data_IF_313434427101
#
_entry.id   IF_313434427101
#
_cell.length_a   1.000
_cell.length_b   1.000
_cell.length_c   1.000
_cell.angle_alpha   90.00
_cell.angle_beta   90.00
_cell.angle_gamma   90.00
#
_symmetry.space_group_name_H-M   'P 1'
#
loop_
_entity.id
_entity.type
_entity.pdbx_description
1 polymer ?
#
# COMPACT_ATOMS: atom_id res chain seq x y z
N UNK A 1 -5.60 -7.72 21.40
CA UNK A 1 -5.09 -6.58 21.03
C UNK A 1 -3.47 -6.38 21.31
N UNK A 2 -2.79 -5.52 20.50
CA UNK A 2 -1.65 -5.79 20.95
C UNK A 2 -1.31 -3.66 21.44
N UNK A 3 -0.33 -3.93 22.24
CA UNK A 3 -0.23 -2.52 22.85
C UNK A 3 1.45 -2.20 22.27
N UNK A 4 1.55 -0.62 22.46
CA UNK A 4 3.10 -0.39 22.35
C UNK A 4 3.78 -0.68 21.27
N UNK A 5 5.32 -0.37 21.35
CA UNK A 5 5.91 -1.21 20.22
C UNK A 5 5.56 -2.33 19.53
N UNK A 6 4.81 -3.61 20.50
CA UNK A 6 4.06 -4.58 19.66
C UNK A 6 3.40 -4.34 18.74
N UNK A 7 2.56 -3.08 19.29
CA UNK A 7 1.74 -2.99 18.08
C UNK A 7 2.01 -2.17 16.87
N UNK A 8 3.15 -1.44 17.01
CA UNK A 8 3.69 -0.65 15.77
C UNK A 8 4.62 -2.01 15.22
N UNK A 9 5.23 -2.83 15.96
CA UNK A 9 5.85 -4.05 15.41
C UNK A 9 4.65 -4.98 14.67
N UNK A 10 3.73 -5.22 14.91
CA UNK A 10 2.79 -5.51 14.20
C UNK A 10 2.32 -4.73 12.94
N UNK A 11 2.08 -3.43 12.56
CA UNK A 11 1.32 -3.04 12.02
C UNK A 11 2.58 -2.89 10.55
N UNK A 12 3.52 -3.70 10.60
CA UNK A 12 4.78 -3.40 9.75
C UNK A 12 5.28 -1.99 9.75
N UNK A 13 5.10 -1.37 10.09
CA UNK A 13 5.51 0.31 10.54
C UNK A 13 6.85 0.09 11.38
N UNK A 14 8.20 1.20 10.95
CA UNK A 14 9.32 1.16 12.16
C UNK A 14 8.89 1.73 12.73
N UNK A 15 10.02 1.40 13.58
CA UNK A 15 9.71 2.10 15.33
C UNK A 15 9.71 3.82 14.74
N UNK A 16 10.88 4.06 14.75
CA UNK A 16 11.44 5.86 14.27
C UNK A 16 10.21 6.19 13.97
N UNK A 17 9.42 5.77 12.79
CA UNK A 17 7.82 6.32 12.26
C UNK A 17 6.85 6.38 13.20
N UNK A 18 6.45 4.88 13.83
CA UNK A 18 5.56 5.14 14.92
C UNK A 18 5.92 6.06 16.44
N UNK A 19 7.01 6.45 16.51
CA UNK A 19 7.59 7.84 17.26
C UNK A 19 7.26 8.78 16.81
N UNK A 20 7.59 9.49 15.54
CA UNK A 20 6.55 10.04 15.10
C UNK A 20 5.24 10.07 14.35
N UNK A 21 4.02 9.19 14.56
CA UNK A 21 3.19 8.98 14.44
C UNK A 21 2.39 9.69 16.07
N UNK A 22 3.04 9.16 17.03
CA UNK A 22 3.40 9.21 18.39
C UNK A 22 3.02 11.23 18.67
N UNK A 23 4.03 11.63 17.96
CA UNK A 23 4.45 12.95 18.39
C UNK A 23 3.19 14.03 17.72
N UNK A 24 3.24 13.14 16.64
CA UNK A 24 2.13 14.56 15.75
C UNK A 24 0.49 13.46 16.50
N UNK A 25 0.62 13.06 17.11
CA UNK A 25 -1.13 12.77 17.67
C UNK A 25 -0.90 13.38 19.12
N UNK A 26 0.39 13.66 19.83
CA UNK A 26 0.12 14.52 21.31
C UNK A 26 0.16 15.92 20.68
N UNK A 27 0.51 16.58 19.36
CA UNK A 27 1.08 18.02 19.35
C UNK A 27 -0.16 18.34 18.80
N UNK A 28 -1.36 17.82 18.27
CA UNK A 28 -2.46 17.89 17.50
C UNK A 28 -3.83 17.38 18.06
N UNK A 29 -3.18 16.81 19.28
CA UNK A 29 -4.32 16.25 20.18
C UNK A 29 -5.69 15.01 19.42
N UNK A 30 -4.97 14.43 18.56
CA UNK A 30 -5.42 13.63 18.05
C UNK A 30 -5.72 12.50 18.10
N UNK A 31 -6.11 11.16 18.01
CA UNK A 31 -5.69 9.34 18.03
C UNK A 31 -5.30 9.76 16.40
N UNK A 32 -4.33 9.40 15.82
CA UNK A 32 -3.80 8.82 14.17
C UNK A 32 -4.03 7.36 14.44
N UNK A 33 -4.55 6.80 13.44
CA UNK A 33 -4.57 5.52 12.93
C UNK A 33 -4.32 5.19 11.79
N UNK A 34 -3.13 4.45 11.52
CA UNK A 34 -2.91 4.01 10.34
C UNK A 34 -3.53 2.59 10.22
N UNK A 35 -3.91 1.94 8.58
CA UNK A 35 -3.79 0.79 8.63
C UNK A 35 -2.34 0.04 8.13
N UNK A 36 -2.38 -1.63 9.00
CA UNK A 36 -0.53 -1.95 8.41
C UNK A 36 -0.52 -1.72 7.09
N UNK A 37 1.09 -1.48 7.26
CA UNK A 37 1.69 -1.90 5.66
C UNK A 37 2.20 -3.14 5.54
N UNK A 38 1.93 -3.89 6.88
CA UNK A 38 2.97 -5.04 6.15
C UNK A 38 4.27 -5.33 6.46
N UNK A 39 4.51 -6.45 6.70
CA UNK A 39 6.42 -7.10 6.85
C UNK A 39 7.02 -7.12 6.13
N UNK A 40 6.23 -7.32 4.90
CA UNK A 40 6.88 -7.37 3.48
C UNK A 40 7.53 -5.95 2.78
N UNK A 41 6.96 -4.30 3.39
CA UNK A 41 7.37 -3.41 3.67
C UNK A 41 8.00 -2.20 4.23
N UNK A 42 8.56 -3.24 5.79
CA UNK A 42 8.91 -2.28 6.50
C UNK A 42 10.36 -2.24 6.31
N UNK A 43 11.00 -3.06 5.68
CA UNK A 43 12.35 -2.79 5.21
C UNK A 43 12.82 -2.02 4.35
N UNK A 44 11.70 -1.92 3.87
CA UNK A 44 11.78 -1.11 2.22
C UNK A 44 11.73 0.26 2.47
N UNK A 45 10.66 0.36 3.80
CA UNK A 45 10.60 1.52 3.88
C UNK A 45 11.76 2.41 4.74
N UNK A 46 12.43 1.06 5.84
CA UNK A 46 13.82 1.36 6.30
C UNK A 46 14.37 1.63 5.34
N UNK A 47 14.67 1.41 4.19
CA UNK A 47 15.91 0.97 3.52
C UNK A 47 15.09 2.65 2.23
N UNK A 48 14.55 3.49 2.42
CA UNK A 48 14.08 4.38 1.66
C UNK A 48 13.25 4.14 0.73
N UNK A 49 12.71 3.11 0.19
CA UNK A 49 12.14 3.65 -1.15
C UNK A 49 11.28 4.42 -1.07
N UNK A 50 10.68 4.66 -2.17
CA UNK A 50 9.57 5.33 -2.14
C UNK A 50 8.30 4.43 -2.00
N UNK A 51 6.78 5.08 -1.74
CA UNK A 51 5.42 4.66 -1.64
C UNK A 51 5.02 4.81 -2.56
N UNK A 52 4.06 4.06 -2.69
CA UNK A 52 2.91 3.72 -3.47
C UNK A 52 1.76 5.55 -3.38
N UNK A 53 2.09 6.42 -4.28
CA UNK A 53 0.98 7.35 -4.25
C UNK A 53 -0.57 7.11 -4.80
N UNK A 54 -1.27 8.20 -4.00
CA UNK A 54 -2.69 7.95 -4.94
C UNK A 54 -3.31 8.06 -6.31
N UNK A 55 -2.75 7.83 -6.94
CA UNK A 55 -2.58 7.53 -8.51
C UNK A 55 -2.56 5.99 -8.83
N UNK A 56 -1.29 5.46 -7.67
CA UNK A 56 -1.32 4.23 -7.98
C UNK A 56 -1.72 3.35 -7.71
N UNK A 57 -2.99 2.43 -7.74
CA UNK A 57 -3.89 1.17 -7.21
C UNK A 57 -3.55 0.60 -7.28
N UNK A 58 -1.95 0.05 -8.16
CA UNK A 58 -1.47 -1.17 -8.50
C UNK A 58 -1.52 -2.35 -7.32
N UNK A 59 -1.02 -3.55 -6.67
CA UNK A 59 -1.12 -3.99 -6.00
C UNK A 59 0.28 -4.13 -5.28
N UNK A 60 0.76 -4.41 -4.29
CA UNK A 60 2.13 -4.73 -4.26
C UNK A 60 2.10 -6.30 -4.16
N UNK A 61 3.55 -7.19 -4.10
CA UNK A 61 3.41 -8.36 -4.68
C UNK A 61 4.05 -8.77 -2.81
N UNK A 62 3.77 -10.28 -2.82
CA UNK A 62 3.83 -10.67 -1.56
C UNK A 62 4.73 -12.35 -1.22
N UNK A 63 5.45 -12.11 -2.74
CA UNK A 63 5.96 -13.58 -2.79
C UNK A 63 7.23 -13.39 -3.72
N UNK A 64 8.09 -14.25 -3.57
CA UNK A 64 9.59 -14.02 -4.61
C UNK A 64 10.56 -12.77 -4.38
N UNK A 65 11.85 -13.00 -5.07
CA UNK A 65 13.04 -11.78 -4.35
C UNK A 65 11.90 -9.81 -4.53
N UNK A 66 11.36 -9.88 -4.80
CA UNK A 66 10.31 -8.75 -5.13
C UNK A 66 9.12 -8.94 -4.42
N UNK A 67 8.91 -9.79 -3.09
CA UNK A 67 7.91 -9.40 -2.75
C UNK A 67 8.08 -7.67 -1.64
N UNK A 68 6.97 -7.22 -1.75
CA UNK A 68 6.80 -5.90 -1.02
C UNK A 68 7.03 -4.46 -2.18
N UNK A 69 7.40 -5.03 -3.41
CA UNK A 69 7.35 -3.93 -4.01
C UNK A 69 6.09 -3.94 -5.12
N UNK A 70 5.37 -3.12 -6.06
CA UNK A 70 4.49 -2.71 -6.74
C UNK A 70 5.24 -2.30 -7.77
N UNK A 71 4.60 -3.98 -8.71
CA UNK A 71 5.27 -4.38 -10.18
C UNK A 71 4.60 -4.11 -11.23
N UNK A 72 5.31 -4.14 -12.49
CA UNK A 72 5.20 -3.86 -13.88
C UNK A 72 4.59 -5.06 -14.23
N UNK A 73 4.86 -6.31 -13.84
CA UNK A 73 4.31 -7.37 -14.07
C UNK A 73 3.33 -8.06 -13.68
N UNK A 74 2.05 -8.00 -14.22
CA UNK A 74 0.50 -8.42 -13.65
C UNK A 74 0.59 -9.50 -12.81
N UNK A 75 0.89 -10.74 -12.76
CA UNK A 75 1.71 -11.54 -11.65
C UNK A 75 1.65 -11.46 -10.59
N UNK A 76 2.62 -10.49 -10.43
CA UNK A 76 3.43 -9.37 -9.31
C UNK A 76 2.27 -9.15 -8.36
N UNK A 77 1.53 -9.66 -8.11
CA UNK A 77 0.46 -9.24 -6.56
C UNK A 77 0.18 -9.94 -5.42
N UNK A 78 -0.45 -9.21 -4.69
CA UNK A 78 -0.71 -10.73 -3.09
C UNK A 78 -1.87 -11.61 -3.55
N UNK A 79 -2.51 -11.56 -5.06
CA UNK A 79 -3.22 -12.59 -5.23
C UNK A 79 -2.71 -13.72 -6.08
N UNK A 80 -1.96 -13.41 -6.69
CA UNK A 80 -0.81 -14.19 -7.77
C UNK A 80 -1.65 -13.90 -8.81
N UNK A 81 -1.40 -15.39 -9.64
CA UNK A 81 -1.37 -15.06 -11.28
C UNK A 81 -2.60 -15.66 -11.90
N UNK A 82 -3.76 -15.82 -11.08
CA UNK A 82 -5.20 -16.18 -11.28
C UNK A 82 -5.94 -15.15 -12.46
N UNK A 83 -6.63 -15.74 -13.21
CA UNK A 83 -6.33 -14.74 -14.79
C UNK A 83 -7.26 -13.54 -14.35
N UNK A 84 -8.36 -13.30 -14.02
CA UNK A 84 -8.93 -12.38 -13.44
C UNK A 84 -8.07 -11.26 -12.11
N UNK A 85 -7.15 -11.99 -11.21
CA UNK A 85 -6.98 -11.31 -10.69
C UNK A 85 -5.80 -10.88 -11.41
N UNK A 86 -4.59 -11.33 -12.44
CA UNK A 86 -3.56 -10.63 -13.65
C UNK A 86 -4.54 -9.46 -14.28
N UNK A 87 -5.72 -9.66 -14.71
CA UNK A 87 -6.10 -8.59 -15.43
C UNK A 87 -6.53 -7.89 -14.87
N UNK A 88 -7.14 -7.64 -13.28
CA UNK A 88 -7.96 -6.32 -12.69
C UNK A 88 -5.92 -5.92 -12.13
N UNK A 89 -5.09 -6.12 -12.55
CA UNK A 89 -3.78 -6.30 -11.84
C UNK A 89 -2.84 -5.14 -12.77
N UNK A 90 -3.26 -5.66 -14.43
CA UNK A 90 -2.72 -5.17 -15.61
C UNK A 90 -3.51 -3.53 -15.69
N UNK A 91 -5.17 -3.65 -15.78
CA UNK A 91 -5.65 -2.29 -15.69
C UNK A 91 -5.09 -1.20 -14.75
N UNK A 92 -5.05 -1.55 -13.35
CA UNK A 92 -4.03 -0.72 -12.56
C UNK A 92 -2.83 -0.27 -12.95
N UNK A 93 -2.21 -1.06 -13.45
CA UNK A 93 -0.80 -0.67 -14.08
C UNK A 93 -1.09 0.45 -15.00
N UNK A 94 -1.78 -0.05 -16.09
CA UNK A 94 -2.56 1.03 -17.21
C UNK A 94 -2.55 2.21 -16.67
N UNK A 95 -3.29 2.17 -15.67
CA UNK A 95 -4.34 3.39 -15.38
C UNK A 95 -3.11 4.37 -14.62
N UNK A 96 -2.14 3.60 -13.74
CA UNK A 96 -1.02 4.05 -13.00
C UNK A 96 0.29 4.78 -13.93
N UNK A 97 0.39 3.87 -15.32
CA UNK A 97 1.30 4.59 -16.34
C UNK A 97 0.60 6.11 -17.06
N UNK A 98 -1.11 5.76 -17.36
CA UNK A 98 -1.73 7.21 -17.67
C UNK A 98 -1.65 7.82 -16.82
N UNK A 99 -1.49 8.09 -15.95
CA UNK A 99 -1.51 9.26 -14.80
C UNK A 99 0.61 9.26 -14.32
N UNK A 100 1.05 8.67 -15.40
CA UNK A 100 2.55 9.66 -15.30
C UNK A 100 2.98 8.40 -14.60
N UNK A 101 3.08 7.44 -14.35
CA UNK A 101 4.09 6.15 -13.90
C UNK A 101 4.96 5.68 -14.44
N UNK A 102 6.28 5.71 -14.10
CA UNK A 102 7.47 5.23 -14.75
C UNK A 102 7.98 3.98 -14.65
N UNK A 103 8.82 2.91 -15.50
CA UNK A 103 9.47 1.88 -15.20
C UNK A 103 10.88 2.15 -14.40
N UNK A 104 10.95 1.10 -13.52
CA UNK A 104 12.32 0.85 -12.54
C UNK A 104 13.05 -0.03 -13.12
N UNK A 105 14.27 -0.18 -13.26
CA UNK A 105 14.92 -1.91 -12.91
C UNK A 105 14.81 -1.77 -11.69
N UNK A 106 14.09 -3.15 -10.89
CA UNK A 106 14.61 -3.80 -9.57
C UNK A 106 15.69 -4.03 -9.27
N UNK A 107 15.93 -3.46 -7.68
CA UNK A 107 17.10 -3.61 -7.29
C UNK A 107 17.04 -3.95 -5.53
N UNK A 108 17.09 -4.99 -5.45
CA UNK A 108 17.43 -5.05 -3.76
C UNK A 108 19.09 -5.29 -2.77
N UNK A 109 18.93 -4.36 -1.73
CA UNK A 109 20.23 -4.74 -0.89
C UNK A 109 20.37 -6.15 -0.60
N UNK A 110 21.88 -6.26 -0.27
CA UNK A 110 22.20 -7.13 0.80
C UNK A 110 21.32 -7.76 1.83
N UNK A 111 20.68 -6.65 2.73
CA UNK A 111 20.04 -7.20 3.84
C UNK A 111 18.72 -7.44 3.41
N UNK A 112 17.82 -6.82 2.29
CA UNK A 112 17.11 -7.18 1.92
C UNK A 112 16.72 -8.98 1.53
N UNK A 113 18.10 -9.12 0.75
CA UNK A 113 18.19 -11.01 0.62
C UNK A 113 18.29 -11.53 1.41
N UNK A 114 18.82 -11.41 2.72
CA UNK A 114 19.27 -11.87 3.64
C UNK A 114 18.00 -12.18 4.22
N UNK A 115 17.16 -11.29 4.56
CA UNK A 115 15.97 -10.85 5.36
C UNK A 115 14.63 -11.65 4.55
N UNK A 116 14.95 -12.03 2.80
CA UNK A 116 13.57 -12.21 2.74
C UNK A 116 12.98 -13.80 3.51
N UNK A 117 14.05 -14.94 2.84
CA UNK A 117 13.62 -16.66 4.00
C UNK A 117 12.71 -16.22 4.97
N UNK A 118 13.31 -15.17 5.82
CA UNK A 118 12.71 -15.03 7.38
C UNK A 118 10.73 -14.65 7.28
N UNK A 119 10.71 -13.23 6.30
CA UNK A 119 9.55 -12.53 6.12
C UNK A 119 8.16 -14.13 5.69
N UNK A 120 9.09 -15.36 4.85
CA UNK A 120 8.03 -16.32 3.99
C UNK A 120 7.84 -17.03 5.61
N UNK A 121 8.69 -17.51 5.97
CA UNK A 121 8.20 -18.21 7.09
C UNK A 121 7.06 -18.64 7.95
N UNK A 122 5.87 -19.30 7.72
CA UNK A 122 4.49 -19.38 8.43
C UNK A 122 3.41 -18.96 6.84
N UNK A 123 3.76 -18.62 5.72
CA UNK A 123 3.43 -18.50 4.46
C UNK A 123 3.07 -20.01 3.67
N UNK A 124 2.10 -20.39 3.96
CA UNK A 124 1.63 -21.97 3.53
C UNK A 124 1.42 -21.38 1.68
N UNK A 125 1.29 -20.49 0.95
CA UNK A 125 0.94 -20.41 0.07
C UNK A 125 2.08 -19.72 -1.03
N UNK A 126 3.21 -19.49 -0.31
CA UNK A 126 4.45 -19.50 -1.14
C UNK A 126 5.39 -19.91 -0.93
N UNK A 127 6.25 -20.88 -1.84
CA UNK A 127 7.70 -21.01 -1.51
C UNK A 127 8.59 -20.00 -1.97
N UNK A 128 9.85 -19.92 -1.47
CA UNK A 128 11.18 -19.56 -1.34
C UNK A 128 12.57 -20.22 -1.26
N UNK A 129 13.34 -20.60 -2.03
CA UNK A 129 14.16 -21.28 -2.22
C UNK A 129 15.67 -20.52 -2.90
N UNK A 130 16.52 -20.38 -1.68
CA UNK A 130 17.89 -19.51 -2.43
C UNK A 130 19.09 -20.41 -2.79
N UNK A 131 19.67 -20.80 -4.28
CA UNK A 131 20.78 -21.41 -4.25
C UNK A 131 21.73 -20.65 -4.91
N UNK A 132 23.41 -20.88 -3.75
CA UNK A 132 24.23 -19.95 -4.40
C UNK A 132 24.89 -20.66 -5.55
N UNK A 133 25.31 -19.90 -6.49
CA UNK A 133 25.87 -20.09 -8.08
C UNK A 133 27.10 -19.80 -7.89
N UNK A 134 27.51 -18.08 -7.17
CA UNK A 134 28.77 -17.69 -6.62
C UNK A 134 28.93 -16.26 -6.00
N UNK A 135 29.85 -15.76 -6.15
CA UNK A 135 29.55 -14.27 -4.80
C UNK A 135 28.85 -13.37 -5.36
N UNK A 136 29.02 -13.40 -6.48
CA UNK A 136 28.05 -12.17 -7.57
C UNK A 136 26.55 -12.94 -8.10
N UNK A 137 26.42 -13.82 -7.72
CA UNK A 137 24.94 -14.75 -8.30
C UNK A 137 24.42 -15.52 -7.09
N UNK A 138 22.93 -15.15 -7.07
CA UNK A 138 22.34 -16.31 -6.79
C UNK A 138 20.67 -16.91 -7.40
N UNK A 139 20.28 -17.91 -7.14
CA UNK A 139 19.55 -18.61 -7.77
C UNK A 139 18.43 -18.83 -7.20
N UNK A 140 17.34 -17.99 -7.60
CA UNK A 140 16.31 -17.80 -6.71
C UNK A 140 14.79 -18.81 -7.12
N UNK A 141 14.19 -20.07 -6.51
CA UNK A 141 12.79 -21.20 -6.84
C UNK A 141 11.66 -20.44 -5.98
N UNK A 142 11.04 -19.68 -6.77
CA UNK A 142 9.96 -19.55 -5.95
C UNK A 142 7.98 -19.56 -6.66
N UNK A 143 7.21 -20.02 -5.27
CA UNK A 143 6.17 -20.75 -5.88
C UNK A 143 4.89 -19.33 -5.38
N UNK A 144 3.52 -19.01 -6.17
CA UNK A 144 2.43 -18.76 -5.63
C UNK A 144 1.49 -19.63 -5.85
N UNK A 145 0.43 -20.01 -5.46
CA UNK A 145 -0.15 -21.32 -5.88
C UNK A 145 0.38 -22.28 -6.80
N UNK A 146 -0.20 -22.44 -8.20
CA UNK A 146 0.28 -23.00 -9.13
C UNK A 146 1.50 -22.54 -10.33
N UNK A 147 1.62 -21.39 -9.94
CA UNK A 147 2.96 -20.62 -10.54
C UNK A 147 4.65 -20.79 -9.91
N UNK A 148 5.41 -21.56 -10.31
CA UNK A 148 6.44 -21.54 -10.36
C UNK A 148 7.38 -20.80 -11.03
N UNK A 149 8.06 -19.92 -10.83
CA UNK A 149 8.94 -19.24 -11.28
C UNK A 149 10.68 -19.20 -10.72
N UNK A 150 11.75 -18.83 -11.28
CA UNK A 150 13.58 -18.34 -11.38
C UNK A 150 13.52 -17.51 -11.42
N UNK A 151 14.16 -16.84 -10.64
CA UNK A 151 15.44 -15.38 -10.76
C UNK A 151 16.30 -15.82 -10.14
N UNK A 152 17.22 -15.17 -11.48
CA UNK A 152 18.86 -14.83 -11.03
C UNK A 152 18.54 -13.31 -10.29
N UNK A 153 19.88 -13.48 -8.94
CA UNK A 153 20.13 -11.91 -8.16
C UNK A 153 21.53 -11.69 -8.81
N UNK A 154 21.37 -11.11 -9.73
CA UNK A 154 22.94 -10.39 -9.85
C UNK A 154 23.47 -9.36 -9.19
N UNK A 155 24.78 -9.45 -8.54
CA UNK A 155 25.24 -8.58 -8.18
C UNK A 155 25.37 -7.38 -8.99
N UNK A 156 25.60 -6.04 -8.58
CA UNK A 156 25.93 -5.01 -9.46
C UNK A 156 26.73 -4.23 -8.88
N UNK A 157 27.85 -3.45 -9.49
CA UNK A 157 28.80 -2.07 -8.85
C UNK A 157 28.04 -1.19 -8.91
N UNK A 158 28.19 0.10 -7.70
CA UNK A 158 27.32 0.61 -7.15
C UNK A 158 27.27 1.80 -8.52
N UNK A 159 28.30 2.21 -8.74
CA UNK A 159 28.20 2.84 -9.95
C UNK A 159 27.66 3.02 -11.41
N UNK A 160 26.93 1.74 -11.33
CA UNK A 160 26.25 1.11 -12.54
C UNK A 160 24.75 1.43 -11.61
N UNK A 161 24.39 1.90 -10.99
CA UNK A 161 23.25 2.05 -10.14
C UNK A 161 22.90 3.38 -9.55
N UNK A 162 21.96 4.00 -10.42
CA UNK A 162 21.75 5.59 -9.18
C UNK A 162 21.43 4.78 -8.04
N UNK A 163 21.95 6.10 -7.27
CA UNK A 163 21.76 6.34 -5.59
C UNK A 163 21.87 5.00 -5.01
N UNK A 164 22.72 3.92 -5.21
CA UNK A 164 23.40 2.78 -4.75
C UNK A 164 24.59 3.28 -3.67
N UNK A 165 24.94 4.71 -4.06
CA UNK A 165 26.57 5.32 -3.33
C UNK A 165 27.55 4.04 -3.31
N UNK A 166 27.65 3.98 -2.38
CA UNK A 166 28.97 2.60 -1.67
C UNK A 166 28.49 1.55 -1.76
N UNK A 167 27.35 0.95 -1.60
CA UNK A 167 26.46 -0.11 -1.50
C UNK A 167 26.35 -0.86 -2.82
N UNK A 168 27.11 -1.98 -2.71
CA UNK A 168 26.56 -3.13 -4.16
C UNK A 168 25.17 -3.93 -3.82
N UNK A 169 24.59 -3.84 -5.02
CA UNK A 169 23.14 -4.09 -4.96
C UNK A 169 22.70 -5.15 -5.71
N UNK A 170 21.68 -5.55 -5.79
CA UNK A 170 21.37 -7.00 -6.98
C UNK A 170 20.53 -6.88 -7.48
N UNK A 171 20.61 -6.95 -9.19
CA UNK A 171 19.47 -6.87 -10.34
C UNK A 171 18.68 -8.17 -10.14
N UNK A 172 17.27 -7.96 -9.90
CA UNK A 172 16.67 -8.93 -10.01
C UNK A 172 15.98 -9.68 -11.08
N UNK A 173 16.66 -10.63 -11.41
CA UNK A 173 16.30 -11.23 -13.18
C UNK A 173 15.26 -12.31 -13.72
N UNK A 174 14.59 -12.30 -14.38
CA UNK A 174 13.85 -13.47 -14.94
C UNK A 174 14.91 -14.47 -15.30
N UNK A 175 14.94 -15.43 -15.11
CA UNK A 175 15.63 -17.15 -15.38
C UNK A 175 15.00 -17.33 -16.91
N UNK A 176 14.09 -17.66 -17.04
CA UNK A 176 13.17 -18.35 -18.68
C UNK A 176 12.52 -17.23 -19.28
N UNK A 177 12.68 -17.73 -20.23
CA UNK A 177 12.03 -16.83 -21.57
C UNK A 177 10.36 -17.04 -21.23
N UNK A 178 10.03 -18.26 -21.52
CA UNK A 178 8.60 -18.39 -21.41
C UNK A 178 7.74 -18.25 -20.36
N UNK A 179 8.50 -17.48 -19.00
CA UNK A 179 7.92 -17.08 -18.04
C UNK A 179 8.17 -15.20 -18.17
N UNK A 180 8.29 -14.65 -19.07
CA UNK A 180 8.35 -13.03 -19.44
C UNK A 180 6.98 -12.63 -19.39
N UNK A 181 6.89 -11.11 -18.58
CA UNK A 181 5.91 -10.49 -19.11
C UNK A 181 5.73 -9.84 -20.51
N UNK A 182 4.54 -9.45 -20.96
CA UNK A 182 4.62 -8.75 -21.94
C UNK A 182 5.71 -7.97 -22.18
N UNK A 183 5.94 -7.98 -23.72
CA UNK A 183 7.13 -6.84 -23.99
C UNK A 183 6.97 -5.38 -23.41
N UNK A 184 6.51 -5.01 -23.53
CA UNK A 184 6.36 -3.59 -22.83
C UNK A 184 6.65 -3.16 -21.25
N UNK A 185 6.73 -4.19 -20.57
CA UNK A 185 7.26 -4.55 -18.95
C UNK A 185 8.51 -5.01 -19.07
N UNK A 186 9.08 -5.75 -19.71
CA UNK A 186 10.64 -6.39 -20.16
C UNK A 186 11.57 -4.83 -19.64
N UNK A 187 12.76 -5.39 -18.56
CA UNK A 187 13.73 -4.31 -18.42
C UNK A 187 14.60 -4.47 -19.20
N UNK A 188 15.97 -3.72 -18.47
CA UNK A 188 17.28 -3.95 -19.56
C UNK A 188 17.45 -5.29 -19.52
N UNK A 189 18.41 -5.63 -20.21
CA UNK A 189 18.76 -7.06 -20.04
C UNK A 189 19.99 -6.98 -18.92
N UNK A 190 20.65 -7.95 -18.06
CA UNK A 190 21.86 -7.86 -17.11
C UNK A 190 22.61 -9.01 -17.68
N UNK A 191 23.71 -9.00 -17.67
CA UNK A 191 24.56 -10.15 -18.24
C UNK A 191 24.75 -11.42 -16.82
N UNK A 192 24.45 -12.42 -17.13
CA UNK A 192 24.44 -13.34 -15.73
C UNK A 192 25.52 -14.93 -16.25
N UNK A 193 25.61 -15.32 -15.81
CA UNK A 193 26.39 -17.50 -16.07
C UNK A 193 25.36 -18.23 -16.83
N UNK A 194 24.18 -17.42 -16.61
CA UNK A 194 22.60 -18.14 -17.55
C UNK A 194 22.34 -17.31 -18.81
N UNK A 195 23.75 -16.43 -19.31
CA UNK A 195 23.24 -15.78 -20.20
C UNK A 195 22.62 -13.75 -20.12
N UNK A 196 22.02 -13.23 -21.28
CA UNK A 196 21.44 -12.13 -20.69
C UNK A 196 19.79 -12.59 -20.90
N UNK A 197 20.06 -11.95 -18.87
CA UNK A 197 18.47 -11.94 -18.75
C UNK A 197 17.63 -10.91 -18.67
N UNK A 198 16.38 -10.30 -18.37
CA UNK A 198 15.54 -9.29 -18.98
C UNK A 198 15.47 -9.25 -17.17
N UNK A 199 15.76 -7.95 -16.52
CA UNK A 199 15.57 -6.82 -15.45
C UNK A 199 14.08 -7.37 -15.02
N UNK A 200 13.57 -7.27 -13.42
CA UNK A 200 12.17 -7.30 -13.17
C UNK A 200 12.52 -5.89 -13.23
N UNK A 201 10.70 -5.33 -13.69
CA UNK A 201 10.61 -3.71 -14.03
C UNK A 201 9.58 -3.52 -12.50
N UNK A 202 10.07 -1.87 -11.92
CA UNK A 202 8.93 -1.65 -10.50
C UNK A 202 8.31 -0.45 -11.03
N UNK A 203 7.03 -0.33 -10.84
CA UNK A 203 6.72 1.14 -11.58
C UNK A 203 7.24 2.43 -9.96
N UNK A 204 7.38 3.30 -10.58
CA UNK A 204 7.20 4.80 -9.84
C UNK A 204 6.26 5.75 -9.79
N UNK A 205 6.48 5.76 -8.47
CA UNK A 205 5.08 7.22 -8.34
C UNK A 205 5.36 8.45 -9.50
N UNK A 206 3.59 8.95 -10.37
CA UNK A 206 3.57 9.73 -11.55
C UNK A 206 4.35 11.17 -10.49
N UNK A 207 3.96 11.29 -9.55
CA UNK A 207 4.04 12.41 -8.54
C UNK A 207 5.35 12.35 -7.33
N UNK A 208 6.21 11.19 -7.51
CA UNK A 208 6.77 10.57 -6.28
C UNK A 208 8.08 11.82 -6.27
N UNK A 209 8.87 12.35 -5.42
CA UNK A 209 10.22 13.15 -5.57
C UNK A 209 11.25 12.56 -6.37
N UNK A 210 11.45 13.69 -7.18
CA UNK A 210 12.13 13.68 -8.06
C UNK A 210 13.07 13.03 -8.02
N UNK A 211 14.42 13.46 -7.12
CA UNK A 211 15.44 12.51 -6.24
C UNK A 211 15.48 11.32 -6.38
N UNK A 212 14.44 11.00 -5.62
CA UNK A 212 14.40 9.11 -5.27
C UNK A 212 13.64 8.86 -6.66
N UNK A 213 13.32 9.21 -7.36
CA UNK A 213 12.72 8.53 -8.73
C UNK A 213 13.87 8.29 -9.71
N UNK A 214 14.69 9.12 -9.44
CA UNK A 214 15.88 9.06 -10.49
C UNK A 214 17.17 8.15 -9.93
N UNK A 215 16.60 7.59 -8.82
CA UNK A 215 17.35 6.26 -8.36
C UNK A 215 16.80 4.65 -8.20
N UNK A 216 17.56 3.89 -8.04
CA UNK A 216 16.74 2.36 -7.30
C UNK A 216 15.98 2.44 -6.60
N UNK A 217 15.96 3.70 -5.79
CA UNK A 217 14.77 3.67 -4.42
C UNK A 217 13.50 4.05 -5.21
N UNK A 218 13.62 4.71 -6.36
CA UNK A 218 12.44 5.29 -6.80
C UNK A 218 11.14 3.57 -7.23
N UNK A 219 11.33 2.72 -6.85
CA UNK A 219 10.38 1.40 -6.99
C UNK A 219 9.96 1.94 -5.88
N UNK A 220 7.97 1.58 -6.89
CA UNK A 220 7.33 2.08 -4.99
C UNK A 220 7.30 0.73 -3.84
N UNK A 221 7.11 0.96 -2.38
CA UNK A 221 6.49 -0.15 -1.63
C UNK A 221 5.09 0.47 -1.32
N UNK A 222 4.85 -0.56 -0.16
CA UNK A 222 3.16 -0.04 0.85
C UNK A 222 3.24 1.42 1.07
N UNK A 223 2.57 2.28 1.22
CA UNK A 223 2.67 3.42 1.83
C UNK A 223 1.30 3.63 3.41
N UNK A 224 2.08 4.43 4.19
CA UNK A 224 0.83 4.82 5.15
C UNK A 224 -0.46 5.22 4.76
N UNK A 225 -1.33 4.79 4.82
CA UNK A 225 -3.13 4.62 4.00
C UNK A 225 -3.33 4.83 6.18
N UNK A 226 -3.62 6.11 5.89
CA UNK A 226 -4.57 6.36 7.25
C UNK A 226 -5.84 5.89 7.61
N UNK A 227 -6.28 5.22 8.86
CA UNK A 227 -7.28 4.43 8.99
C UNK A 227 -8.24 5.37 9.33
N UNK A 228 -8.35 6.43 10.10
CA UNK A 228 -8.74 7.44 10.88
C UNK A 228 -7.99 8.92 11.60
N UNK A 229 -8.11 9.78 11.54
CA UNK A 229 -8.08 10.76 12.79
C UNK A 229 -9.22 11.04 13.84
N UNK A 230 -8.76 11.10 15.17
CA UNK A 230 -10.25 10.90 16.05
C UNK A 230 -9.88 12.29 16.59
N UNK A 231 -10.17 13.28 16.84
CA UNK A 231 -9.82 14.37 17.37
C UNK A 231 -10.79 14.08 19.04
N UNK A 232 -10.47 15.00 20.24
CA UNK A 232 -11.16 14.83 21.25
C UNK A 232 -12.69 15.30 20.83
N UNK A 233 -13.68 15.05 21.42
CA UNK A 233 -15.22 15.41 21.03
C UNK A 233 -15.56 16.84 20.96
N UNK A 234 -14.54 17.84 21.74
CA UNK A 234 -14.48 18.96 22.33
C UNK A 234 -14.00 20.23 21.24
N UNK A 235 -13.05 19.00 20.32
CA UNK A 235 -12.04 19.79 19.37
C UNK A 235 -13.21 19.36 18.03
N UNK A 236 -13.69 18.64 17.77
CA UNK A 236 -14.39 18.12 16.22
C UNK A 236 -15.33 19.23 15.64
N UNK A 237 -14.99 19.76 14.57
CA UNK A 237 -15.52 20.88 13.82
C UNK A 237 -16.35 20.23 12.67
N UNK A 238 -16.99 19.70 12.36
CA UNK A 238 -17.82 18.88 11.15
C UNK A 238 -18.21 20.01 9.78
N UNK A 239 -18.30 21.48 10.64
CA UNK A 239 -18.41 22.16 9.66
C UNK A 239 -17.03 23.12 9.21
N UNK A 240 -15.47 22.86 10.09
CA UNK A 240 -14.84 23.63 10.36
C UNK A 240 -13.17 22.45 9.56
N UNK A 241 -12.42 22.32 10.67
CA UNK A 241 -11.53 21.48 10.11
C UNK A 241 -11.69 20.33 9.85
N UNK A 242 -12.74 19.59 10.32
CA UNK A 242 -12.93 17.93 9.67
C UNK A 242 -14.11 18.04 8.45
N UNK A 243 -14.99 18.93 7.62
CA UNK A 243 -15.58 19.34 6.97
C UNK A 243 -14.60 18.31 5.87
N UNK A 244 -15.22 17.17 5.06
CA UNK A 244 -15.33 16.74 3.75
C UNK A 244 -15.37 17.51 3.06
N UNK A 245 -14.30 17.19 1.69
CA UNK A 245 -14.70 17.83 0.17
C UNK A 245 -16.35 17.53 -0.34
N UNK A 246 -16.78 16.17 -0.11
CA UNK A 246 -17.61 15.34 -0.21
C UNK A 246 -18.51 15.87 0.47
N UNK A 247 -19.51 16.96 1.10
CA UNK A 247 -20.39 17.02 2.03
C UNK A 247 -21.41 15.77 2.36
N UNK A 248 -21.26 15.55 3.80
CA UNK A 248 -21.43 14.51 4.57
C UNK A 248 -20.89 13.05 4.10
N UNK A 249 -20.64 12.83 3.73
CA UNK A 249 -19.66 11.43 3.10
C UNK A 249 -19.55 10.70 4.05
N UNK A 250 -19.30 11.13 5.31
CA UNK A 250 -18.91 10.36 6.70
C UNK A 250 -20.28 9.92 6.98
N UNK A 251 -21.34 10.42 7.14
CA UNK A 251 -22.54 9.89 7.48
C UNK A 251 -23.48 9.25 6.50
N UNK A 252 -23.33 10.04 4.90
CA UNK A 252 -24.54 9.52 3.88
C UNK A 252 -23.66 8.61 2.45
N UNK A 253 -24.26 8.05 2.37
CA UNK A 253 -23.59 6.94 1.09
C UNK A 253 -23.68 8.10 -0.34
N UNK A 254 -22.56 8.12 -1.27
CA UNK A 254 -22.75 8.69 -2.23
C UNK A 254 -21.70 7.57 -3.19
N UNK A 255 -22.40 7.98 -4.63
CA UNK A 255 -21.48 6.86 -5.70
C UNK A 255 -19.86 7.80 -6.03
N UNK A 256 -19.36 6.93 -6.83
CA UNK A 256 -18.45 7.23 -7.27
C UNK A 256 -18.41 8.53 -8.21
N UNK A 257 -19.07 8.85 -9.05
CA UNK A 257 -19.42 10.38 -9.69
C UNK A 257 -19.21 10.98 -8.78
N UNK A 258 -20.37 11.30 -7.88
CA UNK A 258 -20.37 12.36 -6.82
C UNK A 258 -18.70 12.69 -6.04
N UNK A 259 -18.08 11.71 -5.52
CA UNK A 259 -17.05 11.73 -5.24
C UNK A 259 -15.94 12.31 -6.02
N UNK A 260 -16.13 12.05 -7.08
CA UNK A 260 -14.90 12.43 -7.99
C UNK A 260 -15.52 14.00 -8.88
N UNK A 261 -16.94 13.70 -8.61
CA UNK A 261 -16.87 15.86 -8.99
C UNK A 261 -16.13 16.69 -7.55
N UNK A 262 -15.83 16.57 -6.45
CA UNK A 262 -15.78 17.07 -4.76
C UNK A 262 -14.47 16.78 -5.13
N UNK A 263 -14.35 15.84 -4.83
CA UNK A 263 -13.18 15.47 -3.88
C UNK A 263 -11.52 16.14 -4.95
N UNK A 264 -10.17 15.81 -4.14
CA UNK A 264 -9.61 16.57 -4.62
C UNK A 264 -8.81 15.54 -5.52
N UNK A 265 -8.25 15.80 -6.74
CA UNK A 265 -8.24 14.62 -8.07
C UNK A 265 -6.24 14.07 -7.38
N UNK A 266 -6.04 14.42 -6.35
CA UNK A 266 -4.75 13.95 -5.95
C UNK A 266 -4.60 13.33 -4.56
N UNK A 267 -5.49 13.79 -3.57
CA UNK A 267 -5.58 13.60 -2.25
C UNK A 267 -6.96 12.55 -2.34
N UNK A 268 -7.71 13.09 -2.82
CA UNK A 268 -9.15 12.36 -2.13
C UNK A 268 -9.72 13.24 -1.13
N UNK A 269 -10.99 12.66 -0.89
CA UNK A 269 -11.83 13.92 -0.05
C UNK A 269 -11.44 13.90 1.71
N UNK A 270 -10.15 14.54 1.55
CA UNK A 270 -9.32 14.72 2.65
C UNK A 270 -9.92 15.77 3.33
N UNK A 271 -10.28 16.26 5.04
CA UNK A 271 -10.62 17.60 5.64
C UNK A 271 -9.32 18.07 5.78
N UNK A 272 -9.20 19.50 6.71
CA UNK A 272 -8.27 20.35 6.69
C UNK A 272 -7.32 19.76 7.77
N UNK A 273 -8.32 18.76 9.01
CA UNK A 273 -7.14 18.22 9.32
C UNK A 273 -6.27 17.62 9.70
N UNK A 274 -6.93 16.28 9.03
CA UNK A 274 -6.20 15.15 7.73
C UNK A 274 -5.11 15.91 6.65
N UNK A 275 -5.41 16.87 6.15
CA UNK A 275 -3.76 17.83 5.70
C UNK A 275 -3.11 17.88 6.61
N UNK A 276 -3.68 18.85 7.64
CA UNK A 276 -2.70 19.03 8.70
C UNK A 276 -1.81 18.15 9.05
N UNK A 277 -2.06 16.50 9.70
CA UNK A 277 -1.67 15.64 10.22
C UNK A 277 -0.37 15.03 8.95
N UNK A 278 -1.10 14.74 8.30
CA UNK A 278 -0.67 14.20 6.52
C UNK A 278 0.63 14.91 6.39
N UNK A 279 0.94 16.54 6.42
CA UNK A 279 1.87 17.17 6.56
C UNK A 279 2.91 17.41 7.84
N UNK A 280 2.44 17.09 8.99
CA UNK A 280 3.45 16.96 9.72
C UNK A 280 4.18 15.30 9.99
N UNK A 281 3.34 14.48 9.25
CA UNK A 281 3.61 13.32 9.81
C UNK A 281 4.97 12.93 8.44
N UNK A 282 4.60 13.51 7.34
CA UNK A 282 5.65 13.13 6.19
C UNK A 282 7.08 13.96 6.68
N UNK A 283 6.77 15.22 6.95
CA UNK A 283 7.73 16.12 7.14
C UNK A 283 8.87 15.35 8.83
N UNK A 284 7.92 14.79 9.90
CA UNK A 284 8.22 13.95 10.76
C UNK A 284 9.13 13.19 10.20
N UNK A 285 8.60 12.03 9.51
CA UNK A 285 9.53 11.01 8.78
C UNK A 285 10.64 10.95 8.78
N UNK A 286 10.40 12.47 7.65
CA UNK A 286 12.04 13.09 6.85
C UNK A 286 13.09 13.12 7.93
N UNK A 287 12.34 14.33 8.95
CA UNK A 287 13.49 14.50 9.82
C UNK A 287 13.83 13.05 10.86
N UNK A 288 13.19 11.86 10.92
CA UNK A 288 13.25 10.59 11.21
C UNK A 288 14.97 9.91 10.48
N UNK A 289 14.83 10.38 8.87
CA UNK A 289 16.23 10.24 8.24
C UNK A 289 15.34 9.12 6.78
N UNK A 290 14.17 9.11 6.84
CA UNK A 290 12.96 8.99 5.51
C UNK A 290 13.51 9.17 4.32
N UNK A 291 14.26 8.89 3.02
CA UNK A 291 13.88 9.71 2.22
C UNK A 291 13.46 8.95 0.63
N UNK A 292 12.64 8.05 0.45
CA UNK A 292 11.70 7.62 -0.40
C UNK A 292 10.43 9.00 -0.37
N UNK A 293 10.83 10.48 0.32
CA UNK A 293 9.66 10.91 -0.46
C UNK A 293 8.56 11.08 1.09
N UNK A 294 7.50 10.90 0.39
CA UNK A 294 6.46 11.13 1.45
C UNK A 294 5.81 9.74 1.76
N UNK A 295 5.14 9.37 3.21
CA UNK A 295 4.60 8.28 3.35
C UNK A 295 3.06 8.15 3.78
N UNK A 296 2.31 9.36 3.87
CA UNK A 296 0.99 9.45 3.95
C UNK A 296 0.50 10.40 2.72
N UNK A 297 -0.26 9.81 1.75
CA UNK A 297 -0.54 10.46 0.08
C UNK A 297 -1.78 10.67 -0.20
N UNK A 298 -2.88 10.13 0.98
CA UNK A 298 -4.18 10.81 0.48
C UNK A 298 -5.04 10.86 1.84
N UNK A 299 -6.29 11.05 1.25
CA UNK A 299 -7.30 10.95 2.38
C UNK A 299 -7.52 9.31 3.59
N UNK A 300 -7.97 9.31 5.05
CA UNK A 300 -8.30 7.87 5.48
C UNK A 300 -9.32 7.27 4.77
N UNK A 301 -10.04 6.57 5.99
CA UNK A 301 -11.01 5.36 4.98
C UNK A 301 -12.45 6.04 5.52
N UNK A 302 -12.28 7.05 6.48
CA UNK A 302 -14.32 7.30 6.31
C UNK A 302 -13.92 8.52 4.95
N UNK A 303 -12.68 9.07 4.59
CA UNK A 303 -12.80 9.67 3.04
C UNK A 303 -13.25 8.48 1.80
N UNK A 304 -13.17 7.42 1.83
CA UNK A 304 -13.39 6.48 0.88
C UNK A 304 -14.58 6.03 0.35
N UNK A 305 -15.06 5.81 -1.00
CA UNK A 305 -16.46 5.71 -1.37
C UNK A 305 -16.13 4.37 -1.75
N UNK A 306 -17.87 3.84 -1.19
CA UNK A 306 -18.00 2.29 -1.07
C UNK A 306 -17.40 1.02 -0.55
N UNK A 307 -16.74 1.57 0.36
CA UNK A 307 -15.81 0.51 1.20
C UNK A 307 -16.63 0.19 2.26
N UNK A 308 -17.34 -1.27 2.16
CA UNK A 308 -18.30 -1.87 2.94
C UNK A 308 -17.79 -3.29 3.94
N UNK A 309 -16.48 -3.00 3.57
CA UNK A 309 -15.57 -4.19 4.39
C UNK A 309 -15.17 -3.26 5.75
N UNK A 310 -14.84 -3.75 6.50
CA UNK A 310 -14.35 -3.07 7.66
C UNK A 310 -12.78 -3.66 7.39
N UNK A 311 -12.16 -3.11 7.52
CA UNK A 311 -10.53 -2.67 7.55
C UNK A 311 -10.35 -2.94 9.24
N UNK A 312 -9.90 -4.37 9.44
CA UNK A 312 -9.71 -4.71 11.35
C UNK A 312 -7.98 -4.87 11.42
N UNK A 313 -7.28 -4.21 10.36
CA UNK A 313 -5.74 -4.48 10.75
C UNK A 313 -5.15 -3.30 10.63
N UNK A 314 -5.32 -2.48 11.81
CA UNK A 314 -4.57 -1.30 12.11
C UNK A 314 -3.91 -0.92 13.08
N UNK A 315 -3.48 0.06 13.46
CA UNK A 315 -2.36 0.43 14.88
C UNK A 315 -3.04 1.78 14.76
N UNK A 316 -3.18 2.34 15.79
CA UNK A 316 -3.82 4.11 16.91
C UNK A 316 -2.52 4.29 17.34
N UNK A 317 -2.38 5.28 17.82
CA UNK A 317 -1.55 5.92 18.24
C UNK A 317 -2.30 7.22 19.27
N UNK A 318 -2.70 7.24 20.39
CA UNK A 318 -3.45 8.67 21.21
C UNK A 318 -2.29 9.50 21.67
N UNK A 319 -2.90 10.84 21.70
CA UNK A 319 -2.14 11.84 22.35
C UNK A 319 -1.51 11.69 23.92
N UNK A 320 -2.11 10.51 24.73
CA UNK A 320 -1.77 10.23 25.68
C UNK A 320 -0.64 9.11 25.78
N UNK A 321 -0.27 8.82 24.95
CA UNK A 321 1.10 7.58 24.39
C UNK A 321 0.78 6.40 24.67
N UNK A 322 -0.41 6.08 24.91
CA UNK A 322 -0.96 4.50 24.68
C UNK A 322 -0.64 4.45 22.50
N UNK A 323 -0.67 3.02 22.33
CA UNK A 323 -0.37 2.37 21.35
C UNK A 323 -1.41 1.41 21.07
N UNK A 324 -2.15 1.11 20.20
CA UNK A 324 -3.16 -0.19 20.45
C UNK A 324 -3.00 -0.34 18.92
N UNK A 325 -2.90 -1.66 18.54
CA UNK A 325 -3.23 -2.37 17.21
C UNK A 325 -4.60 -3.64 17.49
N UNK A 326 -5.39 -3.29 16.74
CA UNK A 326 -6.52 -4.45 16.45
C UNK A 326 -6.58 -4.68 15.31
N UNK A 327 -6.69 -6.44 15.24
CA UNK A 327 -6.74 -7.00 14.05
C UNK A 327 -7.97 -8.02 13.84
N UNK A 328 -8.90 -7.97 15.19
CA UNK A 328 -10.23 -8.48 14.68
C UNK A 328 -11.58 -7.74 14.88
N UNK A 329 -12.83 -7.58 13.58
CA UNK A 329 -13.64 -6.85 14.72
C UNK A 329 -14.09 -6.87 16.16
N UNK A 330 -13.75 -7.67 17.01
CA UNK A 330 -14.08 -7.65 18.33
C UNK A 330 -12.91 -6.49 19.07
N UNK A 331 -11.51 -6.66 18.71
CA UNK A 331 -10.54 -5.81 19.07
C UNK A 331 -11.02 -4.30 18.83
N UNK A 332 -11.61 -3.99 17.26
CA UNK A 332 -12.25 -2.89 16.43
C UNK A 332 -12.98 -2.52 17.42
N UNK A 333 -14.23 -3.15 17.89
CA UNK A 333 -15.74 -2.51 18.73
C UNK A 333 -14.78 -2.60 20.18
N UNK A 334 -14.05 -2.82 21.02
CA UNK A 334 -13.63 -2.63 22.09
C UNK A 334 -12.40 -1.40 21.99
N UNK A 335 -11.58 -1.09 20.75
CA UNK A 335 -11.03 -0.11 20.18
C UNK A 335 -11.92 0.94 20.72
N UNK A 336 -13.45 0.87 19.89
CA UNK A 336 -14.12 2.32 19.59
C UNK A 336 -14.88 2.79 20.66
N UNK A 337 -15.06 1.58 21.75
CA UNK A 337 -15.37 1.36 22.75
C UNK A 337 -14.95 2.68 23.97
N UNK A 338 -13.51 2.31 23.77
CA UNK A 338 -12.28 3.20 24.81
C UNK A 338 -11.91 4.52 23.97
N UNK A 339 -12.18 4.82 22.90
CA UNK A 339 -12.43 5.89 22.55
C UNK A 339 -12.91 6.53 22.72
N UNK A 340 -14.08 6.27 22.81
CA UNK A 340 -15.73 7.07 22.87
C UNK A 340 -15.16 7.14 24.78
N UNK A 341 -15.06 6.44 25.40
CA UNK A 341 -15.05 6.83 27.01
C UNK A 341 -14.27 7.56 27.13
N UNK A 342 -12.73 7.61 26.72
CA UNK A 342 -11.91 8.60 26.52
C UNK A 342 -12.49 10.05 25.73
N UNK A 343 -13.44 10.77 25.51
CA UNK A 343 -13.92 11.42 25.37
C UNK A 343 -13.76 12.12 23.76
N UNK A 344 -13.08 11.10 22.81
CA UNK A 344 -12.46 11.07 21.36
C UNK A 344 -13.83 10.78 20.92
N UNK A 345 -13.97 11.13 19.15
CA UNK A 345 -14.98 11.49 18.21
C UNK A 345 -14.42 10.75 17.44
N UNK A 346 -14.81 9.24 17.19
CA UNK A 346 -14.84 8.44 16.12
C UNK A 346 -15.45 9.25 14.72
N UNK A 347 -14.73 9.15 13.58
CA UNK A 347 -15.15 9.89 12.41
C UNK A 347 -15.21 8.59 11.35
N UNK A 348 -15.41 7.59 11.43
CA UNK A 348 -15.74 6.04 10.39
C UNK A 348 -16.86 6.08 9.19
N UNK A 349 -16.20 5.40 8.36
CA UNK A 349 -17.20 5.20 7.18
C UNK A 349 -18.75 5.25 6.94
N UNK A 350 -19.39 5.91 6.03
CA UNK A 350 -20.68 6.17 6.09
C UNK A 350 -21.19 4.44 6.15
N UNK A 351 -20.69 3.60 5.05
CA UNK A 351 -20.70 2.41 4.74
C UNK A 351 -20.54 1.63 6.20
N UNK A 352 -20.03 2.06 7.11
CA UNK A 352 -20.10 0.94 8.72
C UNK A 352 -21.01 1.46 9.36
N UNK A 353 -21.86 2.44 9.50
CA UNK A 353 -23.04 2.95 9.85
C UNK A 353 -23.80 1.69 9.75
N UNK A 354 -24.25 1.62 8.58
CA UNK A 354 -25.28 1.07 7.59
C UNK A 354 -24.70 -0.78 8.27
N UNK A 355 -24.09 -1.19 8.68
CA UNK A 355 -23.99 -2.21 8.79
C UNK A 355 -24.05 -2.82 10.87
N UNK A 356 -24.18 -1.62 11.00
CA UNK A 356 -24.64 -1.55 12.53
C UNK A 356 -25.96 -1.60 13.02
N UNK A 357 -26.69 -1.10 11.70
CA UNK A 357 -28.08 -0.85 11.57
C UNK A 357 -28.87 -1.67 11.05
N UNK A 358 -28.32 -2.34 9.84
CA UNK A 358 -29.37 -3.08 9.13
C UNK A 358 -29.34 -4.68 8.95
N UNK A 359 -30.37 -5.28 9.91
CA UNK A 359 -30.58 -6.73 9.95
C UNK A 359 -29.63 -7.30 8.45
N UNK A 360 -29.55 -8.96 9.07
CA UNK A 360 -28.78 -9.57 7.60
C UNK A 360 -29.34 -9.56 6.49
N UNK A 361 -30.71 -9.48 6.29
CA UNK A 361 -31.56 -9.72 5.42
C UNK A 361 -31.75 -8.93 4.53
N UNK A 362 -32.01 -7.27 5.15
CA UNK A 362 -31.85 -6.29 3.98
C UNK A 362 -30.50 -5.54 3.07
N UNK A 363 -29.87 -6.36 3.45
CA UNK A 363 -28.09 -6.17 3.34
C UNK A 363 -27.96 -7.35 2.24
N UNK A 364 -28.80 -8.06 2.05
CA UNK A 364 -28.92 -9.16 0.81
C UNK A 364 -29.42 -8.33 0.00
N UNK A 365 -30.51 -7.91 -0.38
CA UNK A 365 -31.20 -7.09 -0.86
C UNK A 365 -30.66 -5.76 -1.50
N UNK A 366 -29.96 -5.05 -0.79
CA UNK A 366 -29.17 -3.84 -1.42
C UNK A 366 -27.89 -4.42 -2.01
N UNK A 367 -27.46 -5.69 -1.92
CA UNK A 367 -25.88 -5.90 -2.34
C UNK A 367 -26.34 -6.96 -3.71
N UNK A 368 -28.06 -7.45 -4.12
CA UNK A 368 -28.45 -8.02 -5.21
C UNK A 368 -28.87 -7.07 -6.19
N UNK A 369 -29.19 -5.39 -5.66
CA UNK A 369 -29.16 -4.70 -6.42
C UNK A 369 -28.05 -3.53 -6.87
N UNK A 370 -27.14 -3.82 -6.01
CA UNK A 370 -25.68 -3.59 -6.69
C UNK A 370 -25.30 -4.55 -7.61
N UNK A 371 -25.51 -6.02 -7.27
CA UNK A 371 -24.94 -6.83 -9.01
C UNK A 371 -25.48 -6.16 -9.87
N UNK A 372 -26.67 -6.19 -9.76
CA UNK A 372 -27.84 -5.80 -10.55
C UNK A 372 -27.07 -4.48 -11.60
N UNK A 373 -26.93 -3.76 -10.81
CA UNK A 373 -26.56 -2.05 -11.63
C UNK A 373 -25.22 -2.18 -12.14
N UNK A 374 -24.16 -2.97 -11.30
CA UNK A 374 -22.93 -3.03 -12.43
C UNK A 374 -23.30 -3.87 -13.20
N UNK A 375 -24.38 -5.04 -13.29
CA UNK A 375 -24.66 -5.89 -14.33
C UNK A 375 -24.96 -5.06 -15.73
N UNK A 376 -25.82 -4.41 -15.47
CA UNK A 376 -26.08 -3.12 -16.48
C UNK A 376 -25.26 -2.36 -17.51
N UNK A 377 -24.48 -1.47 -15.56
CA UNK A 377 -23.13 -1.10 -16.59
C UNK A 377 -22.24 -1.56 -17.36
N UNK A 378 -22.15 -2.86 -17.14
CA UNK A 378 -21.13 -4.27 -18.07
C UNK A 378 -21.96 -4.08 -19.17
N UNK A 379 -23.49 -4.30 -19.35
CA UNK A 379 -23.85 -4.50 -20.48
C UNK A 379 -24.00 -3.41 -21.60
N UNK A 380 -24.33 -1.91 -20.62
CA UNK A 380 -24.26 -0.80 -21.92
C UNK A 380 -22.82 -0.59 -22.24
N UNK A 381 -21.95 -0.81 -21.61
CA UNK A 381 -20.42 -0.59 -21.82
C UNK A 381 -20.14 -1.80 -23.02
N UNK A 382 -20.84 -3.35 -23.30
CA UNK A 382 -20.64 -4.35 -24.34
C UNK A 382 -21.70 -3.90 -25.73
N UNK A 383 -22.61 -2.67 -25.28
CA UNK A 383 -23.27 -2.60 -26.51
C UNK A 383 -22.80 -1.47 -27.00
N UNK A 384 -22.19 -0.28 -26.34
CA UNK A 384 -21.22 0.70 -26.55
C UNK A 384 -19.60 0.26 -27.72
N UNK A 385 -19.15 -0.81 -27.64
CA UNK A 385 -18.28 -1.22 -28.36
C UNK A 385 -18.82 -2.19 -29.25
N UNK A 386 -19.80 -2.22 -30.18
CA UNK A 386 -20.34 -2.95 -31.09
C UNK A 386 -20.98 -1.64 -32.11
N UNK A 387 -20.88 -0.52 -31.86
CA UNK A 387 -21.17 1.14 -32.74
C UNK A 387 -20.19 1.07 -33.33
#
# INVERSE_FOLDING_TARGET
MLYGNAAVTESGIPLAHGAVFSQVARNQNTIIISRSVGKYATQLIEQSYATKGFHVKTKSCNWGPMAGFVLADPRFSKNGAAPDKVRSQLKSINSAMNDGATLAGLYITEARRTALPALFLGDGTTTYVERYISDNERLITTSKGNLTLEFVLKKQLPHRVPGAGAVRVWAVCYRHRHHHPDEKFLGPRVSTSFGKLYQVMGLTDPRGDKATKATYRGVMTGDYDLWGCFPLKSLYEPQGQDRRKVLNSNSQLFDYDTFGQHENRHTGNMTQRIQTIRNKLNTGFKGAGYQGGNMVHHSDEAGRPMVDNLEVDAVAFFPSGEIMYFASVAEYNDFIAITRALGYQPIINAWWHVYREADQARMSNILATRHAHVGILNSIKARGALG
#
